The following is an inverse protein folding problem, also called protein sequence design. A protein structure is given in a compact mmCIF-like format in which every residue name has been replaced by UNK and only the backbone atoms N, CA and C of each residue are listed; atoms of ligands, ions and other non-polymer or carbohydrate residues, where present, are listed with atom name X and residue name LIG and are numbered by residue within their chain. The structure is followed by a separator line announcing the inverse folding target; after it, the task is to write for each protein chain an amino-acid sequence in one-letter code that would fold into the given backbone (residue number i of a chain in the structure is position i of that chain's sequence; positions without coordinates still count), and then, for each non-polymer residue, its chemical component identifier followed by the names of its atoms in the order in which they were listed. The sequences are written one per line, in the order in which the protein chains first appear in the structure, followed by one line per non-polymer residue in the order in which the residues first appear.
data_IF_823241566851
#
_entry.id   IF_823241566851
#
_cell.length_a   1.000
_cell.length_b   1.000
_cell.length_c   1.000
_cell.angle_alpha   90.00
_cell.angle_beta   90.00
_cell.angle_gamma   90.00
#
_symmetry.space_group_name_H-M   'P 1'
#
loop_
_entity.id
_entity.type
_entity.pdbx_description
1 polymer ?
#
# COMPACT_ATOMS: atom_id res chain seq x y z
N UNK A 1 -15.90 16.17 -16.38
CA UNK A 1 -15.51 15.33 -17.83
C UNK A 1 -13.85 14.60 -17.63
N UNK A 2 -13.71 13.34 -18.09
CA UNK A 2 -12.61 13.32 -17.29
C UNK A 2 -11.79 12.95 -17.86
N UNK A 3 -11.72 13.44 -19.05
CA UNK A 3 -10.51 13.09 -20.30
C UNK A 3 -11.64 12.87 -21.43
N UNK A 4 -11.07 13.05 -22.75
CA UNK A 4 -11.14 12.45 -24.29
C UNK A 4 -10.12 12.03 -25.04
N UNK A 5 -10.32 10.88 -25.49
CA UNK A 5 -9.66 9.91 -26.52
C UNK A 5 -9.80 11.18 -27.99
N UNK A 6 -8.51 11.27 -28.53
CA UNK A 6 -8.87 12.46 -29.61
C UNK A 6 -8.57 11.45 -30.84
N UNK A 7 -7.58 10.52 -30.87
CA UNK A 7 -6.70 9.08 -31.57
C UNK A 7 -6.22 8.28 -30.89
N UNK A 8 -6.49 6.87 -31.59
CA UNK A 8 -5.81 5.77 -31.37
C UNK A 8 -6.72 4.80 -30.75
N UNK A 9 -8.01 4.69 -30.42
CA UNK A 9 -8.71 3.71 -30.04
C UNK A 9 -8.96 2.51 -30.51
N UNK A 10 -8.81 2.68 -31.85
CA UNK A 10 -8.26 1.34 -33.18
C UNK A 10 -7.02 0.75 -32.36
N UNK A 11 -6.12 1.32 -31.57
CA UNK A 11 -5.16 0.55 -31.31
C UNK A 11 -5.00 -0.72 -30.28
N UNK A 12 -6.48 -0.38 -29.07
CA UNK A 12 -6.80 -1.30 -28.84
C UNK A 12 -8.16 -2.35 -29.60
N UNK A 13 -8.50 -1.76 -31.04
CA UNK A 13 -8.89 -3.52 -31.66
C UNK A 13 -8.15 -4.19 -32.44
N UNK A 14 -6.32 -3.87 -32.64
CA UNK A 14 -5.51 -4.90 -33.14
C UNK A 14 -4.46 -5.08 -31.92
N UNK A 15 -4.43 -4.98 -30.76
CA UNK A 15 -4.10 -5.44 -29.89
C UNK A 15 -4.06 -6.78 -29.39
N UNK A 16 -3.13 -7.91 -29.21
CA UNK A 16 -3.19 -9.31 -29.23
C UNK A 16 -3.11 -9.49 -27.63
N UNK A 17 -3.05 -10.63 -27.54
CA UNK A 17 -3.01 -11.21 -26.26
C UNK A 17 -1.60 -11.14 -25.37
N UNK A 18 -0.76 -10.54 -24.79
CA UNK A 18 0.39 -10.15 -24.54
C UNK A 18 1.08 -8.78 -24.84
N UNK A 19 0.23 -8.18 -25.66
CA UNK A 19 0.53 -6.64 -25.94
C UNK A 19 0.69 -5.82 -24.90
N UNK A 20 1.79 -4.91 -24.98
CA UNK A 20 1.41 -3.66 -23.99
C UNK A 20 1.09 -2.38 -24.59
N UNK A 21 0.14 -1.62 -23.73
CA UNK A 21 -0.63 -0.48 -24.70
C UNK A 21 0.60 0.75 -23.44
N UNK A 22 1.42 1.45 -24.10
CA UNK A 22 1.76 2.53 -23.16
C UNK A 22 0.79 3.49 -23.19
N UNK A 23 -0.02 4.18 -21.73
CA UNK A 23 -0.53 5.48 -22.03
C UNK A 23 0.56 6.38 -21.08
N UNK A 24 0.62 7.78 -22.13
CA UNK A 24 1.41 9.26 -21.66
C UNK A 24 0.38 9.93 -21.43
N UNK A 25 0.17 10.77 -19.91
CA UNK A 25 -0.70 11.79 -19.97
C UNK A 25 -0.42 13.13 -19.86
N UNK A 26 -0.52 14.39 -20.36
CA UNK A 26 0.11 15.53 -20.12
C UNK A 26 -1.48 16.25 -19.70
N UNK A 27 -1.07 16.74 -18.34
CA UNK A 27 0.49 16.79 -17.81
C UNK A 27 0.35 15.74 -16.76
N UNK A 28 1.62 14.95 -16.92
CA UNK A 28 2.08 13.82 -16.06
C UNK A 28 1.38 13.83 -14.44
N UNK A 29 1.20 12.97 -13.97
CA UNK A 29 0.82 12.52 -12.61
C UNK A 29 1.17 14.04 -11.58
N UNK A 30 0.90 14.60 -11.01
CA UNK A 30 1.50 14.96 -9.65
C UNK A 30 1.59 14.32 -8.24
N UNK A 31 1.79 13.01 -8.46
CA UNK A 31 2.01 12.05 -7.05
C UNK A 31 3.20 12.19 -6.60
N UNK A 32 3.35 12.97 -5.31
CA UNK A 32 4.59 12.95 -3.96
C UNK A 32 4.55 11.56 -3.38
N UNK A 33 3.41 11.39 -2.73
CA UNK A 33 3.34 10.55 -2.03
C UNK A 33 3.68 9.14 -1.99
N UNK A 34 4.65 9.16 -0.69
CA UNK A 34 5.77 8.06 -0.56
C UNK A 34 7.42 8.55 -1.38
N UNK A 35 7.73 9.59 -1.53
CA UNK A 35 9.08 10.25 -2.06
C UNK A 35 9.49 10.94 -0.80
N UNK A 36 11.25 10.77 -0.57
CA UNK A 36 11.80 11.47 -0.15
C UNK A 36 11.26 12.18 -0.05
N UNK A 37 11.02 13.55 0.71
CA UNK A 37 11.31 14.93 0.90
C UNK A 37 11.84 15.78 -0.57
N UNK A 38 13.32 15.25 -0.14
CA UNK A 38 14.22 16.79 -1.19
C UNK A 38 13.67 15.87 -3.03
N UNK A 39 13.30 14.79 -2.77
CA UNK A 39 12.81 14.40 -4.16
C UNK A 39 11.88 14.50 -4.87
N UNK A 40 10.77 14.74 -3.52
CA UNK A 40 9.39 15.47 -3.57
C UNK A 40 9.59 16.86 -3.96
N UNK A 41 10.67 17.92 -3.55
CA UNK A 41 10.79 19.29 -3.43
C UNK A 41 11.15 19.42 -5.04
N UNK A 42 11.89 18.89 -5.59
CA UNK A 42 12.66 18.72 -6.80
C UNK A 42 11.79 18.46 -7.65
N UNK A 43 10.59 17.53 -8.13
CA UNK A 43 9.66 16.78 -8.32
C UNK A 43 8.41 18.67 -8.50
N UNK A 44 8.51 18.57 -7.60
CA UNK A 44 7.57 20.05 -7.31
C UNK A 44 8.05 21.29 -7.80
N UNK A 45 9.10 21.34 -8.36
CA UNK A 45 9.58 22.46 -8.94
C UNK A 45 9.76 22.42 -10.12
N UNK A 46 10.04 21.03 -10.82
CA UNK A 46 10.02 20.65 -11.72
C UNK A 46 7.93 20.84 -12.85
N UNK A 47 7.49 20.82 -12.08
CA UNK A 47 5.91 21.40 -12.18
C UNK A 47 5.41 22.65 -11.82
N UNK A 48 6.47 23.89 -11.18
CA UNK A 48 6.61 24.97 -11.02
C UNK A 48 5.73 25.24 -9.79
N UNK A 49 5.51 24.37 -8.87
CA UNK A 49 4.69 24.64 -7.98
C UNK A 49 5.68 25.15 -6.43
N UNK A 50 5.19 26.06 -5.78
CA UNK A 50 5.59 26.12 -4.65
C UNK A 50 5.41 24.78 -3.57
N UNK A 51 6.58 24.43 -3.22
CA UNK A 51 6.37 23.25 -2.31
C UNK A 51 6.59 24.01 -0.82
N UNK A 52 5.54 23.15 0.04
CA UNK A 52 5.96 23.60 1.64
C UNK A 52 5.52 22.18 2.48
N UNK A 53 6.37 21.66 3.09
CA UNK A 53 6.19 20.58 4.25
C UNK A 53 5.91 21.15 6.01
N UNK A 54 5.31 20.05 6.16
CA UNK A 54 5.21 20.48 7.72
C UNK A 54 6.43 20.63 8.16
N UNK A 55 6.94 19.75 7.91
CA UNK A 55 8.55 19.83 8.92
C UNK A 55 10.04 19.79 7.58
N UNK A 56 10.50 20.66 7.51
CA UNK A 56 11.37 21.24 6.76
C UNK A 56 12.78 19.89 7.21
N UNK A 57 13.60 19.06 7.39
CA UNK A 57 14.26 18.07 7.81
C UNK A 57 14.76 16.70 7.03
N UNK A 58 15.89 16.33 6.82
CA UNK A 58 16.60 15.22 6.31
C UNK A 58 16.03 13.81 6.87
N UNK A 59 15.88 13.27 5.60
CA UNK A 59 15.40 11.54 5.71
C UNK A 59 13.57 11.27 6.55
N UNK A 60 13.04 12.26 5.89
CA UNK A 60 11.54 12.05 5.94
C UNK A 60 10.96 11.51 4.69
N UNK A 61 10.00 10.94 4.58
CA UNK A 61 8.79 10.52 3.49
C UNK A 61 7.77 11.18 3.52
N UNK A 62 7.01 11.81 2.68
CA UNK A 62 5.70 12.49 2.46
C UNK A 62 4.46 11.64 2.80
N UNK A 63 4.08 11.54 3.61
CA UNK A 63 2.40 10.35 3.61
C UNK A 63 1.22 11.27 3.19
N UNK A 64 1.23 12.71 3.07
CA UNK A 64 -0.04 12.98 2.07
C UNK A 64 0.20 14.23 1.80
N UNK A 65 -0.33 14.82 0.85
CA UNK A 65 -0.13 15.96 -0.22
C UNK A 65 -1.80 16.91 0.28
N UNK A 66 -1.44 17.88 -0.40
CA UNK A 66 -2.68 19.17 -0.71
C UNK A 66 -2.72 20.39 -0.98
N UNK A 67 -2.90 20.37 -2.57
CA UNK A 67 -4.06 19.73 -2.88
C UNK A 67 -4.11 18.20 -3.61
N UNK A 68 -4.69 17.12 -3.49
CA UNK A 68 -5.03 16.04 -3.24
C UNK A 68 -4.59 15.68 -5.30
N UNK A 69 -5.28 16.34 -6.34
CA UNK A 69 -5.43 16.20 -7.23
C UNK A 69 -4.34 17.44 -8.12
N UNK A 70 -3.10 16.47 -9.23
CA UNK A 70 -2.60 16.99 -9.87
C UNK A 70 -3.45 18.34 -10.44
N UNK A 71 -4.31 18.66 -11.17
CA UNK A 71 -5.22 19.56 -11.54
C UNK A 71 -5.53 20.83 -10.92
N UNK A 72 -5.87 20.72 -9.24
CA UNK A 72 -5.89 21.38 -8.18
C UNK A 72 -4.39 21.86 -8.04
N UNK A 73 -3.57 21.02 -7.55
CA UNK A 73 -2.24 21.52 -7.31
C UNK A 73 -1.97 22.54 -8.36
N UNK A 74 -1.34 22.33 -9.91
CA UNK A 74 -1.69 23.45 -10.92
C UNK A 74 -2.42 24.50 -11.05
N UNK A 75 -3.73 24.44 -11.20
CA UNK A 75 -4.40 25.56 -10.70
C UNK A 75 -3.55 26.53 -9.67
N UNK A 76 -3.40 25.95 -8.45
CA UNK A 76 -3.49 26.55 -7.06
C UNK A 76 -1.82 27.15 -7.18
N UNK A 77 -1.03 26.15 -8.28
CA UNK A 77 0.41 26.41 -8.32
C UNK A 77 1.54 26.09 -6.86
N UNK A 78 0.84 25.55 -6.13
CA UNK A 78 0.54 25.65 -4.32
C UNK A 78 0.97 23.81 -4.03
N UNK A 79 1.80 23.12 -3.43
CA UNK A 79 1.44 22.20 -2.84
C UNK A 79 2.44 21.84 -1.09
N UNK A 80 1.31 21.49 -0.18
CA UNK A 80 1.55 21.47 0.89
C UNK A 80 1.93 20.20 1.26
N UNK A 81 2.81 19.51 2.26
CA UNK A 81 3.22 18.35 1.95
C UNK A 81 2.67 17.88 3.65
N UNK A 82 2.42 16.53 4.12
CA UNK A 82 2.80 15.85 5.48
C UNK A 82 3.73 14.98 5.27
N UNK A 83 4.53 14.63 6.36
CA UNK A 83 5.58 13.67 6.62
C UNK A 83 6.07 12.84 7.29
N UNK A 84 6.57 11.97 7.63
CA UNK A 84 7.15 11.78 8.85
C UNK A 84 8.32 11.22 8.72
N UNK A 85 9.28 10.06 9.55
CA UNK A 85 10.84 10.03 9.47
C UNK A 85 10.80 8.66 8.76
N UNK A 86 11.39 8.47 8.07
CA UNK A 86 11.88 7.49 6.96
C UNK A 86 12.01 5.75 8.02
N UNK A 87 12.57 5.95 8.98
CA UNK A 87 12.59 4.60 10.11
C UNK A 87 11.22 4.73 10.37
N UNK A 88 9.89 5.09 10.32
CA UNK A 88 8.68 4.95 10.71
C UNK A 88 7.80 4.51 9.99
N UNK A 89 8.23 3.88 7.98
CA UNK A 89 7.90 3.72 7.05
C UNK A 89 8.66 1.44 6.97
N UNK A 90 7.49 1.05 6.99
CA UNK A 90 7.89 -0.43 7.42
C UNK A 90 7.52 -1.28 6.15
N UNK A 91 8.93 -2.00 5.77
CA UNK A 91 9.35 -2.16 4.21
C UNK A 91 8.41 -3.82 4.02
N UNK A 92 8.15 -4.20 3.44
CA UNK A 92 7.15 -5.42 3.09
C UNK A 92 7.34 -5.63 1.90
N UNK A 93 7.31 -6.96 1.68
CA UNK A 93 7.48 -7.90 0.08
C UNK A 93 6.25 -8.47 0.08
N UNK A 94 5.70 -8.54 -1.13
CA UNK A 94 4.24 -9.05 -1.30
C UNK A 94 4.59 -10.08 -2.64
N UNK A 95 4.03 -11.46 -2.47
CA UNK A 95 3.94 -12.33 -3.39
C UNK A 95 3.04 -12.66 -4.00
N UNK A 96 3.50 -12.11 -5.38
CA UNK A 96 2.50 -11.66 -6.67
C UNK A 96 2.35 -13.55 -7.01
N UNK A 97 3.01 -14.50 -6.90
CA UNK A 97 2.92 -15.51 -7.37
C UNK A 97 2.18 -16.71 -7.03
N UNK A 98 2.20 -16.77 -5.78
CA UNK A 98 1.01 -17.26 -5.15
C UNK A 98 0.31 -16.68 -4.86
N UNK A 99 -0.01 -15.29 -4.71
CA UNK A 99 -1.45 -14.57 -3.50
C UNK A 99 -1.62 -13.43 -4.59
N UNK A 100 -1.69 -13.23 -6.04
CA UNK A 100 -1.49 -12.02 -6.94
C UNK A 100 -2.83 -11.50 -6.91
N UNK A 101 -4.07 -12.38 -6.33
CA UNK A 101 -5.22 -11.75 -6.19
C UNK A 101 -5.55 -10.80 -4.91
N UNK A 102 -5.16 -11.39 -4.07
CA UNK A 102 -5.21 -11.08 -2.53
C UNK A 102 -3.99 -9.62 -2.12
N UNK A 103 -3.01 -10.46 -2.95
CA UNK A 103 -2.27 -8.77 -3.16
C UNK A 103 -2.32 -7.53 -4.03
N UNK A 104 -3.20 -7.63 -5.07
CA UNK A 104 -3.84 -6.42 -5.47
C UNK A 104 -5.05 -6.15 -4.80
N UNK A 105 -6.02 -6.65 -3.82
CA UNK A 105 -6.69 -6.30 -2.82
C UNK A 105 -5.95 -5.28 -2.27
N UNK A 106 -5.10 -5.93 -0.89
CA UNK A 106 -4.29 -5.44 -0.28
C UNK A 106 -3.10 -4.38 -0.87
N UNK A 107 -2.81 -3.45 -2.07
CA UNK A 107 -2.56 -2.68 -2.46
C UNK A 107 -3.51 -1.92 -2.52
N UNK A 108 -4.66 -2.15 -3.12
CA UNK A 108 -5.74 -1.33 -3.31
C UNK A 108 -6.39 -0.52 -2.21
N UNK A 109 -6.56 -0.98 -1.27
CA UNK A 109 -7.07 -0.79 0.02
C UNK A 109 -5.75 -0.08 1.19
N UNK A 110 -4.43 -0.38 0.82
CA UNK A 110 -3.47 0.29 1.82
C UNK A 110 -3.50 1.47 0.94
N UNK A 111 -3.53 1.53 -0.63
CA UNK A 111 -2.66 2.49 -1.09
C UNK A 111 -1.81 2.47 -2.04
N UNK A 112 -1.17 0.89 -1.76
CA UNK A 112 0.23 0.88 -2.47
C UNK A 112 -0.20 0.55 -4.01
N UNK A 113 -1.65 0.32 -4.65
CA UNK A 113 -1.93 0.62 -6.12
C UNK A 113 -1.72 1.89 -6.24
N UNK A 114 -1.93 3.21 -5.67
CA UNK A 114 -1.91 4.62 -6.23
C UNK A 114 -0.48 5.49 -5.72
N UNK A 115 0.38 4.41 -5.28
CA UNK A 115 1.19 5.62 -4.16
C UNK A 115 2.48 4.64 -3.44
N UNK A 116 3.31 5.16 -4.03
CA UNK A 116 4.55 4.15 -3.22
C UNK A 116 4.63 4.07 -2.09
N UNK A 117 3.99 4.36 -1.36
CA UNK A 117 3.44 4.25 0.33
C UNK A 117 2.23 3.82 0.54
N UNK A 118 1.97 2.53 1.43
CA UNK A 118 0.19 2.46 1.56
C UNK A 118 0.25 2.71 3.03
N UNK A 119 -0.83 2.67 3.37
CA UNK A 119 -1.45 3.35 4.95
C UNK A 119 -2.57 2.15 5.29
N UNK A 120 -2.54 1.78 6.47
CA UNK A 120 -3.43 0.81 7.27
C UNK A 120 -3.59 1.61 8.96
N UNK A 121 -4.56 1.41 9.86
CA UNK A 121 -4.70 1.75 10.97
C UNK A 121 -4.33 0.80 11.61
N UNK A 122 -3.74 0.30 12.80
CA UNK A 122 -3.46 -0.62 13.74
C UNK A 122 -5.26 -0.77 14.52
N UNK A 123 -5.61 -2.05 14.17
CA UNK A 123 -6.61 -2.77 14.76
C UNK A 123 -6.53 -2.78 16.19
N UNK A 124 -5.09 -4.00 16.61
CA UNK A 124 -5.06 -4.01 17.63
C UNK A 124 -3.76 -4.94 17.66
N UNK A 125 -2.73 -4.66 18.82
CA UNK A 125 -1.58 -5.29 19.10
C UNK A 125 -1.37 -6.41 20.18
N UNK A 126 -0.96 -7.32 20.32
CA UNK A 126 -1.16 -8.36 21.42
C UNK A 126 -0.41 -9.34 21.17
N UNK A 127 0.26 -9.63 22.49
CA UNK A 127 1.63 -10.67 22.54
C UNK A 127 2.26 -10.82 21.48
N UNK A 128 2.52 -11.47 20.75
CA UNK A 128 3.24 -11.77 19.46
C UNK A 128 2.40 -11.45 17.89
N UNK A 129 1.11 -10.94 18.04
CA UNK A 129 0.55 -10.80 16.72
C UNK A 129 0.16 -8.95 16.69
N UNK A 130 0.84 -8.51 15.84
CA UNK A 130 -0.29 -7.17 15.42
C UNK A 130 -1.18 -7.33 13.93
N UNK A 131 -2.23 -6.98 14.26
CA UNK A 131 -3.80 -6.96 13.36
C UNK A 131 -3.63 -5.66 13.04
N UNK A 132 -3.37 -5.17 11.58
CA UNK A 132 -4.29 -3.98 10.48
C UNK A 132 -5.77 -3.39 10.31
N UNK A 133 -6.33 -2.77 9.97
CA UNK A 133 -7.17 -2.99 9.15
C UNK A 133 -7.51 -2.21 8.29
N UNK A 134 -7.60 -3.22 6.92
CA UNK A 134 -8.14 -2.55 5.51
C UNK A 134 -9.24 -2.36 5.37
N UNK A 135 -10.04 -1.49 4.93
CA UNK A 135 -11.38 -1.01 5.05
C UNK A 135 -12.26 -1.40 3.86
N UNK A 136 -12.00 -2.57 3.54
CA UNK A 136 -12.53 -3.62 2.70
C UNK A 136 -14.17 -3.46 2.09
N UNK A 137 -14.97 -2.85 0.67
CA UNK A 137 -15.70 -2.55 1.06
C UNK A 137 -16.95 -4.36 0.90
N UNK A 138 -18.06 -4.77 1.21
CA UNK A 138 -18.57 -5.87 1.27
C UNK A 138 -19.16 -6.72 0.10
N UNK A 139 -18.83 -5.96 -1.03
CA UNK A 139 -18.53 -6.36 -2.25
C UNK A 139 -17.54 -6.90 -2.91
N UNK A 140 -16.30 -6.66 -2.16
CA UNK A 140 -15.30 -7.46 -2.33
C UNK A 140 -14.91 -8.66 -2.08
N UNK A 141 -14.97 -9.84 -2.17
CA UNK A 141 -14.39 -11.20 -1.99
C UNK A 141 -12.81 -11.40 -1.32
N UNK A 142 -12.38 -11.77 -0.64
CA UNK A 142 -11.15 -12.01 -1.04
C UNK A 142 -10.96 -13.77 -0.67
N UNK A 143 -11.21 -14.18 -2.13
CA UNK A 143 -11.29 -15.86 -2.00
C UNK A 143 -10.18 -16.42 -1.49
N UNK A 144 -10.12 -17.32 -0.69
CA UNK A 144 -9.34 -18.01 -0.19
C UNK A 144 -7.82 -18.48 -0.92
N UNK A 145 -6.45 -17.81 -0.92
CA UNK A 145 -5.58 -18.31 -1.79
C UNK A 145 -4.31 -18.15 -1.17
N UNK A 146 -3.41 -18.97 -1.03
CA UNK A 146 -2.21 -19.31 -0.44
C UNK A 146 -2.07 -18.98 0.67
N UNK A 147 -3.27 -20.47 1.20
CA UNK A 147 -3.31 -21.08 2.68
C UNK A 147 -2.36 -21.66 3.26
N UNK A 148 -2.11 -21.07 4.34
CA UNK A 148 -1.10 -22.29 5.34
C UNK A 148 -1.64 -23.18 5.42
N UNK A 149 -0.67 -24.31 5.72
CA UNK A 149 -1.22 -25.85 5.76
C UNK A 149 -0.77 -26.31 7.16
N UNK A 150 0.34 -26.21 7.91
CA UNK A 150 0.79 -26.77 9.03
C UNK A 150 1.26 -25.59 10.06
N UNK A 151 2.16 -24.70 9.41
CA UNK A 151 2.74 -23.84 10.10
C UNK A 151 3.08 -22.46 9.59
N UNK A 152 3.20 -21.47 10.04
CA UNK A 152 3.57 -20.16 9.29
C UNK A 152 5.25 -19.19 9.85
N UNK A 153 6.00 -19.22 9.63
CA UNK A 153 6.88 -18.42 10.08
C UNK A 153 6.68 -17.01 11.00
N UNK A 154 7.86 -16.29 11.27
CA UNK A 154 7.59 -14.78 11.87
C UNK A 154 7.62 -13.79 10.65
N UNK A 155 7.02 -12.74 10.67
CA UNK A 155 7.37 -11.84 9.87
C UNK A 155 6.02 -11.91 8.41
N UNK A 156 5.52 -13.23 8.58
CA UNK A 156 4.73 -13.60 7.35
C UNK A 156 3.44 -12.43 7.67
N UNK A 157 3.58 -11.83 6.18
CA UNK A 157 2.43 -10.71 6.50
C UNK A 157 1.27 -11.96 5.77
N UNK A 158 0.05 -11.62 6.24
CA UNK A 158 -1.27 -12.48 5.73
C UNK A 158 -3.01 -11.75 5.81
N UNK A 159 -3.04 -11.56 4.93
CA UNK A 159 -4.78 -11.14 5.04
C UNK A 159 -5.90 -12.08 5.31
N UNK A 160 -6.95 -12.30 5.81
CA UNK A 160 -8.14 -12.80 6.13
C UNK A 160 -9.27 -12.62 5.06
N UNK A 161 -9.94 -13.87 4.72
CA UNK A 161 -10.32 -14.15 4.17
C UNK A 161 -11.42 -14.48 4.08
N UNK A 162 -12.60 -14.49 3.17
CA UNK A 162 -13.98 -15.29 2.82
C UNK A 162 -14.32 -16.13 3.71
N UNK A 163 -13.47 -17.29 4.65
CA UNK A 163 -13.97 -18.25 4.73
C UNK A 163 -14.25 -17.47 6.88
N UNK A 164 -13.58 -16.81 6.90
CA UNK A 164 -13.75 -16.08 8.30
C UNK A 164 -14.25 -14.99 8.45
N UNK A 165 -15.12 -14.04 9.42
CA UNK A 165 -15.88 -12.76 9.41
C UNK A 165 -14.78 -11.78 9.07
N UNK A 166 -13.67 -12.17 9.68
CA UNK A 166 -12.62 -10.69 9.98
C UNK A 166 -12.11 -10.50 8.55
N UNK A 167 -13.12 -10.49 7.31
CA UNK A 167 -12.29 -10.66 5.78
C UNK A 167 -11.68 -8.73 5.99
N UNK A 168 -10.36 -8.74 5.30
CA UNK A 168 -9.23 -7.57 5.12
C UNK A 168 -8.35 -7.08 6.51
N UNK A 169 -8.98 -7.73 7.65
CA UNK A 169 -8.12 -7.99 8.49
C UNK A 169 -6.86 -8.59 8.34
N UNK A 170 -5.51 -7.45 8.14
CA UNK A 170 -4.33 -7.73 7.62
C UNK A 170 -3.41 -8.16 9.61
N UNK A 171 -2.76 -8.93 9.21
CA UNK A 171 -2.12 -9.61 10.57
C UNK A 171 -0.43 -9.65 10.20
N UNK A 172 0.19 -9.61 10.61
CA UNK A 172 1.83 -10.53 11.14
C UNK A 172 1.94 -11.22 12.68
N UNK A 173 2.70 -12.07 12.87
CA UNK A 173 3.30 -12.50 13.70
C UNK A 173 4.49 -12.43 14.21
N UNK A 174 5.40 -11.98 15.33
CA UNK A 174 6.39 -11.80 15.69
C UNK A 174 7.17 -13.28 15.76
N UNK A 175 6.45 -13.77 16.03
CA UNK A 175 7.05 -15.84 16.43
C UNK A 175 6.36 -16.75 15.74
N UNK A 176 7.04 -18.02 15.29
CA UNK A 176 5.87 -18.77 14.21
C UNK A 176 5.16 -19.56 15.11
N UNK A 177 4.39 -19.50 13.99
CA UNK A 177 2.44 -20.45 14.51
C UNK A 177 2.45 -21.80 13.68
N UNK A 178 2.12 -22.87 15.07
CA UNK A 178 1.56 -24.08 14.20
C UNK A 178 0.01 -24.48 14.32
N UNK A 179 -1.03 -23.25 14.86
CA UNK A 179 -1.64 -23.43 15.44
C UNK A 179 -3.30 -22.54 14.55
N UNK A 180 -2.55 -21.22 14.54
CA UNK A 180 -3.44 -20.42 13.94
C UNK A 180 -2.59 -19.31 12.72
N UNK A 181 -3.01 -19.18 12.14
CA UNK A 181 -2.16 -18.17 10.96
C UNK A 181 -2.18 -16.72 11.26
N UNK A 182 -1.48 -15.39 10.76
CA UNK A 182 -1.18 -14.54 11.15
C UNK A 182 -1.78 -13.31 11.36
N UNK A 183 -3.03 -13.75 10.97
CA UNK A 183 -4.37 -12.81 11.30
C UNK A 183 -5.26 -13.39 12.02
N UNK A 184 -4.38 -14.18 13.11
CA UNK A 184 -5.41 -14.71 14.32
C UNK A 184 -6.74 -15.95 13.73
N UNK A 185 -6.65 -15.77 12.61
CA UNK A 185 -7.98 -16.49 12.76
C UNK A 185 -7.20 -18.00 12.02
N UNK A 186 -7.95 -19.28 12.20
CA UNK A 186 -7.61 -20.62 11.58
C UNK A 186 -7.21 -20.54 10.27
N UNK A 187 -6.02 -21.47 9.89
CA UNK A 187 -5.06 -21.35 8.51
C UNK A 187 -6.21 -21.38 7.62
N UNK A 188 -7.17 -21.95 7.13
CA UNK A 188 -8.35 -21.89 6.00
C UNK A 188 -8.85 -20.53 6.09
N UNK A 189 -8.41 -19.48 7.17
CA UNK A 189 -8.85 -18.37 7.18
C UNK A 189 -8.56 -16.93 6.51
N UNK A 190 -7.31 -18.12 6.33
CA UNK A 190 -6.30 -16.47 6.23
C UNK A 190 -5.20 -16.97 5.06
N UNK A 191 -4.81 -15.81 3.96
CA UNK A 191 -4.30 -15.85 2.96
C UNK A 191 -3.10 -15.59 3.31
N UNK A 192 -1.51 -16.29 2.80
CA UNK A 192 -0.38 -15.25 2.74
C UNK A 192 -0.07 -14.59 2.03
N UNK A 193 0.03 -13.26 1.74
CA UNK A 193 0.40 -12.33 0.85
C UNK A 193 1.82 -11.80 1.15
N UNK A 194 2.77 -11.90 1.89
CA UNK A 194 3.98 -11.50 1.76
C UNK A 194 5.04 -11.91 2.89
N UNK A 195 5.89 -10.81 3.29
CA UNK A 195 6.60 -10.73 4.79
C UNK A 195 6.97 -9.27 4.54
N UNK A 196 7.31 -9.39 6.25
CA UNK A 196 7.26 -7.82 6.94
C UNK A 196 8.96 -7.70 6.92
N UNK A 197 9.62 -6.72 6.56
CA UNK A 197 11.07 -7.14 6.21
C UNK A 197 11.45 -6.65 7.52
N UNK A 198 11.07 -5.52 8.40
CA UNK A 198 11.57 -4.19 9.52
C UNK A 198 10.41 -5.04 10.27
N UNK A 199 10.89 -6.15 11.02
CA UNK A 199 9.94 -6.69 12.37
C UNK A 199 10.31 -6.09 13.56
N UNK A 200 11.66 -4.93 13.12
CA UNK A 200 11.20 -4.20 14.80
C UNK A 200 11.08 -3.01 14.92
N UNK A 201 10.24 -2.76 13.46
CA UNK A 201 9.46 -1.58 13.98
C UNK A 201 7.54 -2.37 14.07
N UNK A 202 7.74 -3.43 14.06
CA UNK A 202 6.28 -4.00 14.46
C UNK A 202 5.99 -3.55 15.85
N UNK A 203 6.61 -3.64 16.88
CA UNK A 203 7.17 -4.17 17.69
C UNK A 203 7.02 -2.99 18.93
N UNK A 204 6.66 -1.56 18.55
CA UNK A 204 6.98 -0.53 19.20
C UNK A 204 5.41 0.24 18.34
N UNK A 205 4.66 -0.61 17.92
CA UNK A 205 3.43 0.39 17.31
C UNK A 205 2.19 0.13 18.17
N UNK A 206 1.66 1.24 18.90
CA UNK A 206 0.61 1.29 19.45
C UNK A 206 -1.32 1.76 18.77
N UNK A 207 -2.29 1.41 19.72
CA UNK A 207 -3.57 0.42 18.92
C UNK A 207 -3.99 2.32 18.42
N UNK A 208 -4.81 2.07 17.46
CA UNK A 208 -5.33 3.08 16.60
C UNK A 208 -4.43 3.78 15.79
N UNK A 209 -2.90 3.68 15.72
CA UNK A 209 -1.98 4.51 15.09
C UNK A 209 -1.46 3.96 13.69
N UNK A 210 -1.35 5.38 12.61
CA UNK A 210 -1.80 4.75 11.37
C UNK A 210 -0.13 3.96 10.47
N UNK A 211 -0.09 3.16 10.30
CA UNK A 211 1.43 2.58 9.98
C UNK A 211 1.53 2.99 8.47
N UNK A 212 2.98 3.07 8.33
CA UNK A 212 3.06 3.24 6.61
C UNK A 212 3.79 1.87 5.97
N UNK A 213 3.27 1.60 4.77
CA UNK A 213 3.99 0.70 4.54
C UNK A 213 4.58 0.94 3.04
N UNK A 214 5.92 0.38 2.71
CA UNK A 214 6.05 0.16 1.47
C UNK A 214 6.57 -1.07 0.84
N UNK A 215 6.33 -1.26 -0.30
CA UNK A 215 6.69 -2.68 -1.06
C UNK A 215 8.31 -2.52 -1.62
N UNK A 216 8.51 -3.28 -1.17
CA UNK A 216 9.90 -3.71 -1.56
C UNK A 216 9.60 -4.91 -2.93
N UNK A 217 10.50 -4.49 -4.29
CA UNK A 217 10.58 -5.40 -5.20
C UNK A 217 11.64 -6.18 -5.25
N UNK A 218 11.50 -7.97 -5.30
CA UNK A 218 12.90 -8.70 -6.22
C UNK A 218 13.00 -8.88 -6.83
#
# INVERSE_FOLDING_TARGET
MVGHVVHGIELCKIAAEGDCLQVIVEPSQVDLVGMPLESARTEAEAFNLKFTPDVDSPDRIVISQKPATTLEALSQRAIEVRTIPDKQVISITLDDVNAPRTCKIFREYSGLKYHAIGRLPILFSFDEVTLFKAKIPKATSVLPENIPVSSVDAGVLAMTNDSCKGVGIVGVRSVPSSEFGPTSEPFSGTNIIGTVIDMEKIANLEEGEMVFFREVRR
#
